data_IF_042293874894
#
_entry.id   IF_042293874894
#
_cell.length_a   1.000
_cell.length_b   1.000
_cell.length_c   1.000
_cell.angle_alpha   90.00
_cell.angle_beta   90.00
_cell.angle_gamma   90.00
#
_symmetry.space_group_name_H-M   'P 1'
#
loop_
_entity.id
_entity.type
_entity.pdbx_description
1 polymer ?
#
# COMPACT_ATOMS: atom_id res chain seq x y z
N UNK A 1 2.81 -39.45 17.86
CA UNK A 1 2.18 -38.47 15.93
C UNK A 1 1.11 -37.46 16.55
N UNK A 2 2.02 -36.48 16.04
CA UNK A 2 0.83 -34.46 16.17
C UNK A 2 0.53 -34.69 14.67
N UNK A 3 -0.62 -34.91 14.96
CA UNK A 3 -1.37 -34.61 13.65
C UNK A 3 -1.60 -32.84 13.06
N UNK A 4 -0.72 -32.46 12.26
CA UNK A 4 -1.22 -30.86 12.09
C UNK A 4 -2.44 -30.72 11.15
N UNK A 5 -3.17 -30.47 12.33
CA UNK A 5 -4.56 -29.96 12.08
C UNK A 5 -4.20 -28.78 10.42
N UNK A 6 -4.47 -29.37 9.63
CA UNK A 6 -4.24 -29.01 8.21
C UNK A 6 -5.36 -27.71 8.43
N UNK A 7 -4.34 -26.57 8.36
CA UNK A 7 -5.22 -25.01 7.66
C UNK A 7 -6.08 -25.46 5.87
N UNK A 8 -7.44 -25.72 6.18
CA UNK A 8 -7.74 -25.15 5.08
C UNK A 8 -7.89 -23.80 4.45
N UNK A 9 -7.21 -23.27 3.55
CA UNK A 9 -7.26 -22.01 2.97
C UNK A 9 -8.64 -22.02 2.30
N UNK A 10 -9.44 -20.79 3.05
CA UNK A 10 -10.63 -20.37 2.12
C UNK A 10 -10.77 -20.41 0.83
N UNK A 11 -11.88 -20.56 -0.15
CA UNK A 11 -11.90 -19.99 -1.26
C UNK A 11 -11.06 -18.92 -1.43
N UNK A 12 -10.02 -18.71 -2.93
CA UNK A 12 -9.19 -17.50 -3.24
C UNK A 12 -10.55 -16.13 -3.57
N UNK A 13 -10.31 -15.03 -3.49
CA UNK A 13 -11.21 -14.08 -3.71
C UNK A 13 -10.08 -13.21 -4.57
N UNK A 14 -10.50 -12.65 -5.69
CA UNK A 14 -9.85 -11.66 -6.58
C UNK A 14 -10.34 -10.09 -5.91
N UNK A 15 -9.71 -9.16 -5.19
CA UNK A 15 -9.90 -8.22 -4.79
C UNK A 15 -9.82 -6.99 -5.47
N UNK A 16 -8.90 -6.68 -6.34
CA UNK A 16 -8.32 -5.88 -6.92
C UNK A 16 -7.73 -6.35 -8.18
N UNK A 17 -8.52 -5.54 -9.46
CA UNK A 17 -8.64 -6.02 -10.92
C UNK A 17 -7.51 -5.18 -11.57
N UNK A 18 -6.65 -5.17 -12.93
CA UNK A 18 -5.89 -4.54 -13.48
C UNK A 18 -5.12 -3.38 -12.87
N UNK A 19 -4.91 -4.39 -11.60
CA UNK A 19 -3.18 -4.05 -10.58
C UNK A 19 -1.83 -3.86 -11.66
N UNK A 20 -1.28 -2.82 -11.88
CA UNK A 20 -0.30 -3.15 -11.92
C UNK A 20 0.92 -3.85 -11.41
N UNK A 21 2.12 -4.72 -11.81
CA UNK A 21 3.41 -5.23 -11.10
C UNK A 21 3.12 -4.20 -9.71
N UNK A 22 3.12 -4.55 -8.23
CA UNK A 22 3.21 -4.12 -7.40
C UNK A 22 3.92 -5.19 -6.28
N UNK A 23 4.85 -4.56 -5.59
CA UNK A 23 5.90 -5.33 -4.34
C UNK A 23 4.62 -5.86 -3.32
N UNK A 24 4.76 -6.68 -3.19
CA UNK A 24 3.58 -6.81 -1.96
C UNK A 24 4.38 -7.50 -0.31
N UNK A 25 4.14 -6.20 -0.01
CA UNK A 25 4.61 -6.53 1.65
C UNK A 25 3.29 -6.63 3.21
N UNK A 26 3.95 -7.24 3.97
CA UNK A 26 2.38 -7.86 4.85
C UNK A 26 3.00 -7.42 6.14
N UNK A 27 1.93 -7.18 7.12
CA UNK A 27 2.12 -7.24 8.57
C UNK A 27 1.25 -8.17 9.27
N UNK A 28 0.84 -8.39 10.23
CA UNK A 28 0.05 -8.82 10.76
C UNK A 28 -0.98 -8.84 10.59
N UNK A 29 -1.41 -7.42 10.31
CA UNK A 29 -2.67 -6.76 9.97
C UNK A 29 -3.50 -6.42 9.05
N UNK A 30 -2.98 -6.44 8.20
CA UNK A 30 -2.89 -5.67 6.79
C UNK A 30 -1.81 -5.96 5.48
N UNK A 31 -2.40 -5.36 4.40
CA UNK A 31 -1.17 -5.58 3.03
C UNK A 31 -1.02 -4.45 2.82
N UNK A 32 0.32 -4.39 1.74
CA UNK A 32 0.73 -3.30 1.66
C UNK A 32 1.21 -3.77 0.08
N UNK A 33 0.48 -2.75 -1.12
CA UNK A 33 1.47 -3.19 -2.83
C UNK A 33 1.92 -1.47 -2.28
N UNK A 34 3.15 -1.80 -2.95
CA UNK A 34 4.13 -0.63 -2.84
C UNK A 34 5.05 -0.47 -4.48
N UNK A 35 5.12 0.77 -4.89
CA UNK A 35 5.93 0.79 -6.41
C UNK A 35 7.73 -0.30 -5.71
N UNK A 36 7.54 -1.04 -7.19
CA UNK A 36 8.69 -1.84 -7.03
C UNK A 36 9.76 -1.14 -7.55
N UNK A 37 11.66 -1.10 -7.41
CA UNK A 37 12.01 -0.55 -8.02
C UNK A 37 12.47 -0.83 -9.56
N UNK A 38 12.31 -0.03 -10.27
CA UNK A 38 11.34 0.21 -11.82
C UNK A 38 10.18 -0.13 -12.29
N UNK A 39 9.06 0.14 -10.95
CA UNK A 39 7.81 1.13 -11.17
C UNK A 39 7.79 2.02 -11.91
N UNK A 40 6.94 2.78 -12.94
CA UNK A 40 6.56 3.22 -14.22
C UNK A 40 6.38 5.09 -13.67
N UNK A 41 7.04 5.85 -14.39
CA UNK A 41 7.34 7.23 -13.41
C UNK A 41 5.59 7.48 -12.78
N UNK A 42 4.05 7.14 -13.46
CA UNK A 42 3.11 7.49 -12.84
C UNK A 42 2.53 6.73 -11.64
N UNK A 43 3.70 5.62 -11.13
CA UNK A 43 2.72 5.02 -10.33
C UNK A 43 4.03 4.64 -9.45
N UNK A 44 4.43 5.61 -9.58
CA UNK A 44 5.81 5.56 -8.48
C UNK A 44 5.09 6.26 -7.24
N UNK A 45 3.94 7.04 -7.64
CA UNK A 45 3.71 8.23 -6.26
C UNK A 45 2.53 7.59 -5.48
N UNK A 46 2.20 6.16 -5.88
CA UNK A 46 1.55 5.79 -4.63
C UNK A 46 1.30 4.22 -4.02
N UNK A 47 0.16 4.25 -2.97
CA UNK A 47 0.59 3.08 -2.51
C UNK A 47 -0.46 2.25 -2.24
N UNK A 48 -0.81 0.85 -2.27
CA UNK A 48 -2.32 0.80 -1.98
C UNK A 48 -2.15 -0.65 -0.36
N UNK A 49 -3.09 -0.56 -0.08
CA UNK A 49 -3.47 -0.96 1.20
C UNK A 49 -4.67 -1.27 1.40
N UNK A 50 -4.68 -2.90 1.71
CA UNK A 50 -5.73 -3.38 2.28
C UNK A 50 -5.43 -4.00 3.62
N UNK A 51 -7.12 -3.64 3.87
CA UNK A 51 -7.27 -3.67 5.85
C UNK A 51 -8.27 -4.89 5.35
N UNK A 52 -8.12 -6.47 5.78
CA UNK A 52 -8.66 -7.44 5.48
C UNK A 52 -10.08 -7.23 6.83
N UNK A 53 -9.52 -6.70 8.29
CA UNK A 53 -9.95 -6.78 8.91
C UNK A 53 -11.39 -5.42 9.01
N UNK A 54 -11.47 -4.77 8.49
CA UNK A 54 -12.06 -3.27 7.49
C UNK A 54 -13.04 -3.78 6.30
N UNK A 55 -12.34 -4.68 5.89
CA UNK A 55 -13.15 -5.23 4.36
C UNK A 55 -12.25 -3.65 3.37
N UNK A 56 -11.57 -3.23 3.95
CA UNK A 56 -11.09 -1.56 3.26
C UNK A 56 -9.79 -1.99 2.23
N UNK A 57 -9.72 -1.66 0.64
CA UNK A 57 -8.98 -1.12 -0.31
C UNK A 57 -8.96 0.12 -0.20
N UNK A 58 -7.32 0.98 0.10
CA UNK A 58 -7.16 2.05 0.35
C UNK A 58 -5.97 2.32 -0.83
N UNK A 59 -6.41 3.16 -1.88
CA UNK A 59 -5.28 4.05 -2.30
C UNK A 59 -4.36 5.00 -2.15
N UNK A 60 -3.24 4.96 -1.31
CA UNK A 60 -2.94 6.63 -0.88
C UNK A 60 -1.64 7.55 -1.83
N UNK A 61 -1.11 8.73 -1.73
CA UNK A 61 -0.43 9.32 -1.97
C UNK A 61 0.52 10.00 -1.27
N UNK A 62 1.13 9.17 -0.90
CA UNK A 62 1.88 9.89 0.69
C UNK A 62 2.76 11.09 0.76
N UNK A 63 3.08 11.65 -0.18
CA UNK A 63 4.13 12.87 -0.74
C UNK A 63 2.81 14.07 -0.77
N UNK A 64 2.07 13.44 -1.24
CA UNK A 64 0.58 14.68 -1.47
C UNK A 64 -0.20 14.35 -0.29
N UNK A 65 -0.08 13.60 0.73
CA UNK A 65 -1.15 13.73 1.75
C UNK A 65 -2.36 13.18 1.31
N UNK A 66 -2.44 12.62 0.12
CA UNK A 66 -4.03 12.38 -0.20
C UNK A 66 -4.33 10.41 0.20
N UNK A 67 -5.09 10.19 0.21
CA UNK A 67 -6.08 8.87 0.83
C UNK A 67 -7.43 8.89 0.09
N UNK A 68 -7.45 7.73 -0.78
CA UNK A 68 -8.98 7.08 -1.37
C UNK A 68 -9.22 5.93 -1.05
N UNK A 69 -10.32 5.54 -0.26
CA UNK A 69 -10.41 3.87 -0.06
C UNK A 69 -12.11 3.57 -0.05
N UNK A 70 -12.08 2.40 -0.59
CA UNK A 70 -13.28 1.74 -1.07
C UNK A 70 -13.29 0.49 -0.24
N UNK A 71 -14.61 0.74 0.33
CA UNK A 71 -15.01 -0.98 1.53
C UNK A 71 -15.81 -2.27 0.70
N UNK A 72 -15.07 -3.32 0.64
CA UNK A 72 -15.19 -4.55 -0.42
C UNK A 72 -16.13 -5.86 0.65
N UNK A 73 -17.60 -6.05 0.48
CA UNK A 73 -17.84 -7.26 1.09
C UNK A 73 -17.84 -8.14 0.12
N UNK A 74 -16.99 -9.26 0.85
CA UNK A 74 -16.13 -10.35 0.52
C UNK A 74 -17.34 -11.24 0.57
N UNK A 75 -17.94 -11.25 1.21
CA UNK A 75 -19.39 -12.24 1.38
C UNK A 75 -20.35 -12.14 -0.27
N UNK A 76 -20.24 -10.92 -0.79
CA UNK A 76 -21.05 -10.71 -1.64
C UNK A 76 -19.81 -10.49 -2.81
N UNK A 77 -19.18 -11.05 -2.83
CA UNK A 77 -17.88 -11.16 -3.82
C UNK A 77 -17.28 -9.65 -4.55
N UNK A 78 -17.45 -8.65 -3.76
CA UNK A 78 -17.36 -7.64 -3.97
C UNK A 78 -15.66 -7.07 -4.31
N UNK A 79 -15.39 -6.85 -5.22
CA UNK A 79 -14.46 -6.68 -6.44
C UNK A 79 -14.09 -4.44 -6.71
N UNK A 80 -12.64 -4.71 -6.95
CA UNK A 80 -12.31 -3.46 -6.94
C UNK A 80 -11.33 -3.15 -8.22
N UNK A 81 -11.46 -2.16 -9.20
CA UNK A 81 -10.78 -1.74 -9.79
C UNK A 81 -9.58 -0.80 -9.92
N UNK A 82 -8.71 -1.24 -10.47
CA UNK A 82 -7.42 0.09 -9.65
C UNK A 82 -7.49 1.17 -10.51
N UNK A 83 -8.22 1.37 -11.65
CA UNK A 83 -8.13 2.62 -12.25
C UNK A 83 -9.46 3.25 -11.60
N UNK A 84 -10.29 2.96 -11.29
CA UNK A 84 -11.08 3.34 -10.30
C UNK A 84 -11.18 3.98 -9.28
N UNK A 85 -9.99 3.16 -8.51
CA UNK A 85 -9.69 3.04 -7.37
C UNK A 85 -9.14 4.96 -7.25
N UNK A 86 -7.70 4.88 -8.18
CA UNK A 86 -6.68 5.81 -8.60
C UNK A 86 -7.72 7.43 -9.07
N UNK A 87 -8.92 6.67 -10.33
CA UNK A 87 -9.79 8.17 -10.25
C UNK A 87 -10.58 8.61 -8.91
N UNK A 88 -10.71 7.49 -7.77
CA UNK A 88 -11.37 8.09 -6.47
C UNK A 88 -9.88 9.70 -5.62
N UNK A 89 -8.93 9.07 -6.41
CA UNK A 89 -7.77 10.54 -5.64
C UNK A 89 -7.78 12.07 -6.38
N UNK A 90 -8.48 12.91 -5.90
CA UNK A 90 -8.40 14.15 -7.06
C UNK A 90 -7.04 14.85 -6.36
N UNK A 91 -6.32 15.22 -7.74
CA UNK A 91 -5.20 15.35 -7.07
C UNK A 91 -3.66 14.71 -7.71
N UNK A 92 -3.93 13.38 -8.12
CA UNK A 92 -2.57 12.84 -8.08
C UNK A 92 -2.19 13.17 -9.52
N UNK A 93 -2.58 13.34 -10.41
CA UNK A 93 -2.50 14.10 -11.60
C UNK A 93 -1.49 15.45 -11.75
N UNK A 94 -1.33 16.05 -10.43
CA UNK A 94 -1.04 17.38 -10.24
C UNK A 94 0.59 17.17 -10.39
N UNK A 95 1.41 18.04 -11.13
CA UNK A 95 2.61 17.85 -11.93
C UNK A 95 3.42 17.88 -10.37
N UNK A 96 3.91 16.73 -9.44
CA UNK A 96 4.68 16.81 -8.65
C UNK A 96 5.50 15.63 -8.34
N UNK A 97 7.11 15.70 -8.17
CA UNK A 97 7.92 14.80 -8.29
C UNK A 97 7.67 13.51 -7.89
N UNK A 98 8.15 12.03 -8.33
CA UNK A 98 8.21 10.82 -7.89
C UNK A 98 8.19 10.63 -6.42
N UNK A 99 7.74 9.54 -6.21
CA UNK A 99 8.23 9.24 -4.83
C UNK A 99 9.33 8.32 -4.97
N UNK A 100 10.46 9.37 -4.53
CA UNK A 100 12.08 8.42 -4.69
C UNK A 100 12.59 7.70 -3.30
N UNK A 101 11.84 6.93 -3.23
CA UNK A 101 11.49 5.72 -2.58
C UNK A 101 12.80 5.06 -2.94
N UNK A 102 13.70 4.70 -1.89
CA UNK A 102 15.03 3.78 -1.86
C UNK A 102 14.50 2.36 -1.46
N UNK A 103 13.41 2.44 -0.57
CA UNK A 103 13.34 1.32 0.00
C UNK A 103 11.55 1.27 1.08
N UNK A 104 11.16 0.13 1.16
CA UNK A 104 9.78 0.05 2.22
C UNK A 104 9.77 -1.16 3.34
N UNK A 105 9.25 -0.86 4.21
CA UNK A 105 9.43 -1.94 5.19
C UNK A 105 7.79 -2.13 6.19
N UNK A 106 7.43 -2.90 6.32
CA UNK A 106 6.22 -3.24 6.53
C UNK A 106 6.27 -3.35 7.99
N UNK A 107 5.67 -2.64 8.89
CA UNK A 107 5.96 -2.71 10.65
C UNK A 107 4.23 -2.63 11.09
N UNK A 108 3.99 -3.47 12.68
CA UNK A 108 3.04 -3.55 13.10
C UNK A 108 1.68 -2.07 13.31
N UNK A 109 2.74 -1.16 12.89
CA UNK A 109 2.08 0.57 12.68
C UNK A 109 1.68 1.13 11.28
N UNK A 110 1.97 0.04 10.49
CA UNK A 110 2.15 0.61 9.43
C UNK A 110 3.16 0.38 8.17
N UNK A 111 3.53 1.15 7.25
CA UNK A 111 4.39 0.85 6.40
C UNK A 111 5.62 1.76 6.35
N UNK A 112 6.43 1.54 6.38
CA UNK A 112 7.93 2.98 6.63
C UNK A 112 8.25 3.38 4.86
N UNK A 113 8.43 3.87 4.63
CA UNK A 113 9.15 4.41 3.32
C UNK A 113 10.23 5.32 3.86
N UNK A 114 11.50 4.43 3.42
CA UNK A 114 13.11 5.88 3.18
C UNK A 114 13.00 6.40 1.85
N UNK A 115 12.83 7.18 1.73
CA UNK A 115 13.35 8.43 0.25
C UNK A 115 14.86 8.48 0.24
N UNK A 116 15.42 8.35 -1.13
CA UNK A 116 17.04 8.91 -1.47
C UNK A 116 17.76 10.17 -0.97
N UNK A 117 16.39 11.09 -0.58
CA UNK A 117 17.24 11.88 0.48
C UNK A 117 17.05 11.48 2.21
N UNK A 118 17.07 10.36 2.38
CA UNK A 118 17.10 10.05 3.63
C UNK A 118 16.08 10.37 4.62
N UNK A 119 14.41 10.66 4.16
CA UNK A 119 13.73 10.81 4.77
C UNK A 119 12.93 9.53 5.28
N UNK A 120 12.71 9.30 6.92
CA UNK A 120 11.84 7.99 6.84
C UNK A 120 10.49 8.64 6.97
N UNK A 121 9.67 8.00 6.91
CA UNK A 121 7.42 8.08 6.80
C UNK A 121 7.29 6.62 7.02
N UNK A 122 6.57 6.99 8.12
CA UNK A 122 5.19 5.63 8.14
C UNK A 122 4.19 6.42 7.57
N UNK A 123 3.98 5.34 6.30
CA UNK A 123 2.40 5.64 6.09
C UNK A 123 1.33 4.23 6.85
N UNK A 124 0.61 4.72 7.26
CA UNK A 124 -0.87 3.91 8.26
C UNK A 124 -2.04 3.59 7.12
N UNK A 125 -2.16 2.39 7.94
CA UNK A 125 -2.90 1.34 7.14
C UNK A 125 -4.21 2.50 6.26
N UNK A 126 -5.09 3.79 6.67
CA UNK A 126 -5.96 4.47 6.51
C UNK A 126 -5.57 5.41 4.81
N UNK A 127 -3.80 5.39 4.88
CA UNK A 127 -3.49 6.10 3.81
C UNK A 127 -2.71 7.39 4.43
N UNK A 128 -2.80 7.87 5.40
CA UNK A 128 -2.31 8.73 5.75
C UNK A 128 -0.44 8.88 6.70
N UNK A 129 -0.16 9.54 6.06
CA UNK A 129 1.68 9.48 6.13
C UNK A 129 2.10 10.53 6.88
N UNK A 130 3.40 9.98 7.87
CA UNK A 130 3.77 10.99 8.87
C UNK A 130 5.33 11.23 8.64
N UNK A 131 5.83 12.04 9.12
CA UNK A 131 7.70 12.11 9.02
C UNK A 131 7.98 11.13 10.32
N UNK A 132 8.87 10.60 10.28
CA UNK A 132 9.27 9.60 11.55
C UNK A 132 11.13 10.13 11.75
N UNK A 133 11.49 10.84 11.24
CA UNK A 133 13.11 11.24 10.69
C UNK A 133 13.77 10.99 9.81
N UNK A 134 14.71 11.43 9.80
CA UNK A 134 16.21 11.55 8.78
C UNK A 134 17.16 10.20 8.77
N UNK A 135 17.38 9.43 7.86
CA UNK A 135 18.48 8.62 8.51
C UNK A 135 19.55 9.51 7.53
N UNK A 136 20.88 9.84 8.34
CA UNK A 136 22.00 10.50 7.67
C UNK A 136 23.29 9.33 7.70
N UNK A 137 23.84 9.87 6.22
CA UNK A 137 25.03 8.63 5.87
C UNK A 137 25.88 9.02 7.21
N UNK A 138 26.63 8.02 7.18
CA UNK A 138 27.72 7.91 8.29
C UNK A 138 28.59 8.88 7.59
N UNK A 139 29.70 9.55 8.47
CA UNK A 139 30.97 10.38 8.02
C UNK A 139 32.21 9.51 6.98
#
# INVERSE_FOLDING_TARGET
PGGDAGSSLGPAHVLLHHCPPLALLASRRDLFLAPAAGAWPGVAHVVLLWSPAKGRVTVAAPCLGLSHGKSLDLARGDTCDFRALLRGLPGLLSPREPLAVHTWAATPQGLLSLDVGGAVRLVQPHGGARAVGTLQAAP
#
